data_IF_123435998095
#
_entry.id   IF_123435998095
#
_cell.length_a   1.000
_cell.length_b   1.000
_cell.length_c   1.000
_cell.angle_alpha   90.00
_cell.angle_beta   90.00
_cell.angle_gamma   90.00
#
_symmetry.space_group_name_H-M   'P 1'
#
loop_
_entity.id
_entity.type
_entity.pdbx_description
1 polymer ?
#
# COMPACT_ATOMS: atom_id res chain seq x y z
N UNK A 1 7.53 -10.85 3.07
CA UNK A 1 9.19 -9.95 3.35
C UNK A 1 8.37 -8.42 3.30
N UNK A 2 8.71 -7.15 4.24
CA UNK A 2 8.38 -6.21 3.87
C UNK A 2 8.86 -5.03 3.00
N UNK A 3 8.25 -4.25 2.46
CA UNK A 3 9.14 -3.02 1.73
C UNK A 3 9.57 -1.71 2.36
N UNK A 4 11.16 -1.91 1.73
CA UNK A 4 11.55 0.02 2.65
C UNK A 4 10.91 0.80 2.77
N UNK A 5 10.77 1.99 4.08
CA UNK A 5 10.05 3.00 4.01
C UNK A 5 10.86 4.67 3.25
N UNK A 6 11.27 4.23 1.89
CA UNK A 6 12.14 5.30 1.29
C UNK A 6 11.29 6.47 0.67
N UNK A 7 11.32 7.34 0.34
CA UNK A 7 11.39 8.11 -0.37
C UNK A 7 10.88 8.03 -1.91
N UNK A 8 11.67 7.35 -2.21
CA UNK A 8 11.79 6.63 -4.14
C UNK A 8 10.30 5.81 -3.99
N UNK A 9 10.08 5.08 -3.25
CA UNK A 9 8.73 3.82 -2.57
C UNK A 9 7.29 5.39 -2.58
N UNK A 10 7.88 6.17 -1.83
CA UNK A 10 6.67 7.13 -1.62
C UNK A 10 5.99 7.91 -3.04
N UNK A 11 6.87 8.20 -3.87
CA UNK A 11 6.94 8.81 -5.28
C UNK A 11 6.39 7.75 -6.06
N UNK A 12 6.97 6.26 -6.25
CA UNK A 12 6.32 5.13 -7.36
C UNK A 12 4.95 4.20 -6.83
N UNK A 13 4.36 5.17 -5.60
CA UNK A 13 3.18 4.22 -5.05
C UNK A 13 2.01 4.82 -5.56
N UNK A 14 1.07 3.29 -6.15
CA UNK A 14 -0.42 3.99 -6.57
C UNK A 14 -1.28 3.95 -5.65
N UNK A 15 -0.91 3.85 -4.13
CA UNK A 15 -2.09 4.02 -3.37
C UNK A 15 -3.16 5.23 -3.62
N UNK A 16 -2.08 6.27 -3.97
CA UNK A 16 -3.39 7.43 -4.27
C UNK A 16 -4.73 7.38 -5.08
N UNK A 17 -4.12 6.39 -6.34
CA UNK A 17 -5.06 6.11 -7.26
C UNK A 17 -6.21 4.80 -6.73
N UNK A 18 -6.32 4.02 -5.62
CA UNK A 18 -6.41 2.72 -5.21
C UNK A 18 -7.97 3.42 -5.04
N UNK A 19 -8.84 2.46 -5.74
CA UNK A 19 -10.24 2.37 -4.99
C UNK A 19 -10.57 2.50 -3.62
N UNK A 20 -9.66 1.97 -2.77
CA UNK A 20 -9.93 1.67 -1.10
C UNK A 20 -9.14 2.64 -0.63
N UNK A 21 -8.47 3.31 -1.47
CA UNK A 21 -7.85 5.06 -0.54
C UNK A 21 -9.03 5.83 -0.68
N UNK A 22 -8.26 6.53 0.80
CA UNK A 22 -8.77 8.12 1.54
C UNK A 22 -8.18 9.03 1.04
N UNK A 23 -8.80 9.97 0.91
CA UNK A 23 -7.78 11.14 0.27
C UNK A 23 -7.89 11.63 1.65
N UNK A 24 -5.70 12.04 1.56
CA UNK A 24 -5.22 12.55 3.00
C UNK A 24 -5.10 11.73 3.92
N UNK A 25 -4.48 10.43 3.58
CA UNK A 25 -4.21 9.28 4.03
C UNK A 25 -2.50 9.06 3.67
N UNK A 26 -1.27 8.50 4.77
CA UNK A 26 -0.24 8.72 4.17
C UNK A 26 0.25 8.14 3.12
N UNK A 27 -0.81 6.90 2.66
CA UNK A 27 0.36 5.91 1.62
C UNK A 27 0.72 4.82 1.79
N UNK A 28 1.55 4.07 0.73
CA UNK A 28 2.67 3.56 0.80
C UNK A 28 2.56 1.92 1.90
N UNK A 29 1.46 1.97 2.57
CA UNK A 29 0.81 0.82 3.25
C UNK A 29 1.87 -0.94 3.55
N UNK A 30 2.33 -1.12 2.31
CA UNK A 30 2.75 -2.22 2.10
C UNK A 30 4.28 -1.56 2.95
N UNK A 31 4.88 -0.64 3.19
CA UNK A 31 6.20 -0.56 3.97
C UNK A 31 6.22 0.06 4.91
N UNK A 32 4.56 1.04 5.32
CA UNK A 32 4.58 1.39 6.71
C UNK A 32 3.53 0.24 7.48
N UNK A 33 2.49 1.25 7.88
CA UNK A 33 1.78 0.41 9.25
C UNK A 33 0.05 0.62 8.05
N UNK A 34 -0.85 0.01 8.54
CA UNK A 34 -2.01 0.05 8.34
C UNK A 34 -2.85 1.02 8.33
N UNK A 35 -3.55 1.80 7.30
CA UNK A 35 -4.61 2.87 7.80
C UNK A 35 -5.34 3.05 8.81
N UNK A 36 -5.52 3.90 9.20
CA UNK A 36 -6.46 3.98 11.01
C UNK A 36 -8.01 3.85 10.52
N UNK A 37 -7.89 5.13 9.07
CA UNK A 37 -8.50 5.72 8.22
C UNK A 37 -9.62 4.27 7.35
N UNK A 38 -8.97 3.56 6.28
CA UNK A 38 -9.43 2.56 5.81
C UNK A 38 -9.78 1.27 6.46
N UNK A 39 -10.73 1.28 6.45
CA UNK A 39 -11.52 0.21 7.20
C UNK A 39 -12.73 -1.05 5.98
N UNK A 40 -12.44 -1.01 4.80
CA UNK A 40 -13.56 -1.31 3.56
C UNK A 40 -12.71 -1.69 2.50
N UNK A 41 -12.75 -2.48 2.03
CA UNK A 41 -12.32 -3.33 0.96
C UNK A 41 -13.01 -3.03 0.04
N UNK A 42 -12.61 -1.85 -1.36
CA UNK A 42 -13.10 -1.34 -2.27
C UNK A 42 -13.09 -1.67 -3.73
N UNK A 43 -12.14 -2.69 -3.74
CA UNK A 43 -10.80 -2.96 -5.11
C UNK A 43 -9.66 -2.91 -4.67
N UNK A 44 -8.21 -3.47 -5.01
CA UNK A 44 -6.96 -2.99 -4.57
C UNK A 44 -6.40 -3.59 -5.68
N UNK A 45 -5.38 -2.64 -6.20
CA UNK A 45 -4.19 -2.25 -6.95
C UNK A 45 -2.89 -2.34 -6.48
N UNK A 46 -2.45 -3.27 -5.38
CA UNK A 46 -1.25 -3.09 -4.77
C UNK A 46 -0.58 -3.81 -5.75
N UNK A 47 -1.08 -4.87 -6.32
CA UNK A 47 -0.37 -5.94 -7.42
C UNK A 47 0.40 -5.33 -8.66
N UNK A 48 -0.35 -4.40 -8.74
CA UNK A 48 0.04 -3.18 -10.01
C UNK A 48 0.86 -2.10 -9.77
N UNK A 49 1.29 -2.18 -8.01
CA UNK A 49 2.06 -0.88 -7.63
C UNK A 49 3.87 -1.15 -8.42
N UNK A 50 4.27 -0.64 -8.63
CA UNK A 50 5.88 -0.98 -8.87
C UNK A 50 6.49 -1.03 -7.55
N UNK A 51 6.03 -0.51 -6.09
CA UNK A 51 6.62 -0.91 -5.02
C UNK A 51 6.54 -2.05 -4.65
N UNK A 52 4.97 -2.69 -4.82
CA UNK A 52 5.15 -3.92 -4.75
C UNK A 52 6.03 -5.14 -5.86
N UNK A 53 5.68 -4.88 -7.18
CA UNK A 53 6.42 -5.57 -8.24
C UNK A 53 7.66 -5.84 -7.58
N UNK A 54 8.58 -4.02 -7.64
CA UNK A 54 10.50 -4.08 -6.96
C UNK A 54 10.66 -4.71 -5.65
N UNK A 55 9.38 -5.02 -4.64
CA UNK A 55 9.80 -5.87 -3.38
C UNK A 55 9.31 -6.95 -3.18
N UNK A 56 8.78 -7.99 -4.82
CA UNK A 56 8.30 -8.82 -4.69
C UNK A 56 7.67 -9.39 -3.50
N UNK A 57 6.71 -8.47 -3.25
CA UNK A 57 5.17 -8.44 -2.33
C UNK A 57 4.27 -9.71 -2.65
N UNK A 58 3.38 -10.13 -1.66
CA UNK A 58 2.71 -11.00 -1.91
C UNK A 58 1.36 -10.30 -1.36
N UNK A 59 0.19 -10.95 -1.76
CA UNK A 59 -0.84 -10.49 -1.03
C UNK A 59 -1.73 -8.67 -1.36
N UNK A 60 -2.02 -8.11 -0.16
CA UNK A 60 -2.60 -6.82 -0.55
C UNK A 60 -3.25 -5.86 0.50
N UNK A 61 -4.02 -4.93 0.03
CA UNK A 61 -5.06 -4.58 1.09
C UNK A 61 -3.90 -4.36 2.17
N UNK A 62 -2.82 -4.01 2.11
CA UNK A 62 -1.85 -3.60 3.23
C UNK A 62 -2.38 -1.86 4.10
N UNK A 63 -3.30 -1.29 3.69
CA UNK A 63 -3.73 -0.17 3.94
C UNK A 63 -4.98 -0.96 5.20
N UNK A 64 -5.30 -1.91 5.28
CA UNK A 64 -6.85 -2.62 5.76
C UNK A 64 -6.04 -3.63 7.07
N UNK A 65 -4.79 -4.51 6.00
CA UNK A 65 -4.48 -6.04 6.54
C UNK A 65 -3.49 -5.50 7.53
N UNK A 66 -2.40 -4.21 6.98
CA UNK A 66 -1.09 -4.24 7.39
C UNK A 66 -0.17 -4.64 6.97
N UNK A 67 1.13 -4.47 7.24
CA UNK A 67 2.32 -5.00 6.35
C UNK A 67 2.15 -6.80 5.67
N UNK A 68 2.39 -6.73 4.43
CA UNK A 68 2.72 -8.10 4.33
C UNK A 68 3.66 -9.48 4.83
N UNK A 69 3.24 -10.41 5.28
CA UNK A 69 3.87 -11.64 6.38
C UNK A 69 4.73 -12.10 4.99
#
# INVERSE_FOLDING_TARGET
MKSANTVENHIECLCAQCPTYVQGAPGVFCATDKSPRIKQKKGCICTNCHVWMKNHLSGGYFCIEGMAR
#
